data_IF_784528975817
#
_entry.id   IF_784528975817
#
_cell.length_a   1.000
_cell.length_b   1.000
_cell.length_c   1.000
_cell.angle_alpha   90.00
_cell.angle_beta   90.00
_cell.angle_gamma   90.00
#
_symmetry.space_group_name_H-M   'P 1'
#
loop_
_entity.id
_entity.type
_entity.pdbx_description
1 polymer ?
#
# COMPACT_ATOMS: atom_id res chain seq x y z
N UNK A 1 11.37 -12.04 18.50
CA UNK A 1 10.99 -13.43 17.72
C UNK A 1 11.26 -13.64 16.48
N UNK A 2 11.93 -14.76 16.21
CA UNK A 2 12.18 -14.68 14.70
C UNK A 2 10.63 -14.62 13.79
N UNK A 3 10.10 -13.95 13.24
CA UNK A 3 9.18 -13.83 12.46
C UNK A 3 8.83 -14.19 11.17
N UNK A 4 9.64 -15.55 11.36
CA UNK A 4 9.40 -16.65 9.81
C UNK A 4 7.52 -16.17 9.36
N UNK A 5 7.61 -16.12 8.19
CA UNK A 5 6.45 -15.96 7.53
C UNK A 5 6.31 -17.10 7.03
N UNK A 6 4.97 -17.51 6.75
CA UNK A 6 4.70 -19.16 6.15
C UNK A 6 2.69 -18.89 5.74
N UNK A 7 2.74 -19.54 4.70
CA UNK A 7 1.26 -20.28 4.29
C UNK A 7 0.85 -20.43 5.75
N UNK A 8 -0.73 -20.40 5.78
CA UNK A 8 -1.21 -20.99 6.58
C UNK A 8 -1.77 -22.30 6.62
N UNK A 9 -2.19 -22.54 7.52
CA UNK A 9 -2.02 -24.39 7.55
C UNK A 9 -3.33 -24.59 6.53
N UNK A 10 -4.20 -23.82 5.88
CA UNK A 10 -5.16 -23.73 5.20
C UNK A 10 -4.73 -23.70 3.53
N UNK A 11 -2.80 -23.16 3.39
CA UNK A 11 -2.69 -23.20 2.14
C UNK A 11 -2.64 -21.62 1.52
N UNK A 12 -3.40 -20.82 2.63
CA UNK A 12 -3.50 -18.93 2.13
C UNK A 12 -2.25 -18.84 2.85
N UNK A 13 -2.21 -17.72 2.00
CA UNK A 13 -1.27 -16.11 2.75
C UNK A 13 -2.53 -15.01 2.88
N UNK A 14 -2.93 -14.65 3.53
CA UNK A 14 -3.53 -12.86 3.83
C UNK A 14 -2.35 -11.88 4.52
N UNK A 15 -1.76 -11.08 3.30
CA UNK A 15 -1.45 -9.64 3.45
C UNK A 15 -2.65 -8.84 3.61
N UNK A 16 -2.17 -8.06 4.53
CA UNK A 16 -2.70 -6.45 4.91
C UNK A 16 -1.91 -5.50 4.41
N UNK A 17 -2.07 -4.73 3.08
CA UNK A 17 -1.87 -3.67 2.60
C UNK A 17 -2.05 -2.20 3.08
N UNK A 18 -1.11 -1.61 4.34
CA UNK A 18 -1.49 -0.51 4.85
C UNK A 18 -0.31 0.70 4.35
N UNK A 19 -0.87 1.49 4.38
CA UNK A 19 -0.04 3.07 3.60
C UNK A 19 -0.59 4.55 4.09
N UNK A 20 0.39 5.15 4.21
CA UNK A 20 -0.20 6.76 4.37
C UNK A 20 -1.06 6.89 5.20
N UNK A 21 -0.23 6.42 6.81
CA UNK A 21 -1.25 6.56 7.69
C UNK A 21 -0.81 8.09 8.40
N UNK A 22 0.08 8.58 8.35
CA UNK A 22 0.35 9.86 8.39
C UNK A 22 -0.09 9.85 9.83
N UNK A 23 0.05 9.40 10.94
CA UNK A 23 -0.35 9.44 11.92
C UNK A 23 0.43 10.19 12.82
N UNK A 24 -0.36 11.62 13.47
CA UNK A 24 -0.08 12.54 14.09
C UNK A 24 -0.60 13.13 15.28
N UNK A 25 -0.76 14.11 15.22
CA UNK A 25 -1.09 14.62 16.88
C UNK A 25 -3.07 14.84 16.80
N UNK A 26 -3.42 15.24 15.60
CA UNK A 26 -5.16 15.53 15.47
C UNK A 26 -5.98 14.25 14.95
N UNK A 27 -5.09 13.01 14.59
CA UNK A 27 -5.51 11.59 13.84
C UNK A 27 -5.22 10.57 14.61
N UNK A 28 -4.06 10.57 15.46
CA UNK A 28 -3.47 9.24 15.95
C UNK A 28 -4.69 8.34 16.51
N UNK A 29 -5.56 9.15 17.42
CA UNK A 29 -6.32 7.75 18.36
C UNK A 29 -7.83 7.51 17.24
N UNK A 30 -8.07 8.13 16.20
CA UNK A 30 -9.06 7.58 15.70
C UNK A 30 -7.76 6.53 14.16
N UNK A 31 -6.80 7.13 13.85
CA UNK A 31 -6.10 6.04 13.18
C UNK A 31 -6.00 4.90 13.65
N UNK A 32 -5.60 4.58 14.59
CA UNK A 32 -4.87 3.83 15.72
C UNK A 32 -6.16 2.76 15.73
N UNK A 33 -7.74 3.48 16.55
CA UNK A 33 -8.84 2.57 16.48
C UNK A 33 -9.08 2.11 15.42
N UNK A 34 -9.29 2.48 14.43
CA UNK A 34 -9.82 1.86 12.91
C UNK A 34 -9.16 0.83 12.40
N UNK A 35 -7.31 1.23 12.68
CA UNK A 35 -7.02 0.17 12.40
C UNK A 35 -6.53 -1.09 13.49
N UNK A 36 -6.36 -0.86 14.73
CA UNK A 36 -7.01 -2.27 15.47
C UNK A 36 -8.55 -3.20 14.93
N UNK A 37 -9.24 -2.37 14.74
CA UNK A 37 -10.60 -2.85 13.99
C UNK A 37 -10.45 -3.79 12.78
N UNK A 38 -9.55 -3.26 11.85
CA UNK A 38 -8.98 -3.59 10.65
C UNK A 38 -8.63 -5.58 11.11
N UNK A 39 -7.00 -4.95 11.96
CA UNK A 39 -6.66 -6.31 12.21
C UNK A 39 -7.25 -7.01 12.45
N UNK A 40 -8.03 -6.91 13.68
CA UNK A 40 -8.89 -7.55 14.25
C UNK A 40 -9.85 -8.57 12.93
N UNK A 41 -10.26 -7.89 12.58
CA UNK A 41 -11.68 -8.26 11.62
C UNK A 41 -10.76 -9.30 10.59
N UNK A 42 -10.11 -8.76 9.91
CA UNK A 42 -9.38 -9.36 9.15
C UNK A 42 -7.59 -10.22 9.36
N UNK A 43 -7.53 -10.34 10.48
CA UNK A 43 -6.62 -11.16 10.85
C UNK A 43 -5.51 -11.28 9.92
N UNK A 44 -4.92 -10.79 9.32
CA UNK A 44 -3.66 -10.97 8.44
C UNK A 44 -2.50 -11.65 9.04
N UNK A 45 -1.80 -12.58 7.79
CA UNK A 45 -0.87 -13.24 7.96
C UNK A 45 0.70 -12.42 8.46
N UNK A 46 0.28 -11.37 7.97
CA UNK A 46 1.67 -10.13 7.65
C UNK A 46 0.77 -9.14 7.13
N UNK A 47 1.29 -7.88 7.93
CA UNK A 47 0.67 -6.35 7.21
C UNK A 47 2.34 -5.67 6.93
N UNK A 48 2.38 -5.00 5.38
CA UNK A 48 2.84 -4.87 4.89
C UNK A 48 2.46 -3.03 5.22
N UNK A 49 3.71 -2.36 5.32
CA UNK A 49 3.36 -0.90 5.75
C UNK A 49 4.21 0.37 4.57
N UNK A 50 3.55 0.49 3.91
CA UNK A 50 4.85 1.36 2.31
C UNK A 50 4.71 2.92 2.82
N UNK A 51 5.16 3.61 3.70
CA UNK A 51 5.85 4.89 3.84
C UNK A 51 4.60 5.71 4.25
N UNK A 52 5.19 6.93 4.66
CA UNK A 52 4.52 8.09 5.29
C UNK A 52 3.30 7.30 6.39
N UNK A 53 4.25 6.50 7.38
CA UNK A 53 3.79 6.08 8.23
C UNK A 53 2.59 7.32 9.84
N UNK A 54 4.10 7.47 10.33
CA UNK A 54 3.95 8.63 11.50
C UNK A 54 5.16 9.70 10.95
N UNK A 55 3.97 10.75 11.61
CA UNK A 55 4.86 12.07 11.25
C UNK A 55 6.17 11.97 12.17
N UNK A 56 7.41 12.18 11.06
CA UNK A 56 8.97 12.67 12.10
C UNK A 56 8.80 14.02 12.60
N UNK A 57 8.49 13.88 13.96
CA UNK A 57 8.29 15.00 14.54
C UNK A 57 9.86 15.97 14.93
N UNK A 58 10.41 16.91 15.07
CA UNK A 58 11.12 17.71 16.29
C UNK A 58 11.84 17.22 17.22
N UNK A 59 10.59 16.39 17.79
CA UNK A 59 11.20 15.25 18.94
C UNK A 59 10.95 14.14 18.73
N UNK A 60 11.98 13.22 18.83
CA UNK A 60 12.22 11.82 18.68
C UNK A 60 11.53 11.14 19.53
N UNK A 61 11.28 11.65 20.65
CA UNK A 61 10.71 10.85 21.69
C UNK A 61 9.15 10.38 21.52
N UNK A 62 8.74 11.66 21.08
CA UNK A 62 7.53 11.48 20.39
C UNK A 62 7.19 11.07 19.36
N UNK A 63 8.22 10.67 18.51
CA UNK A 63 8.31 9.93 17.29
C UNK A 63 7.71 8.44 17.76
N UNK A 64 8.98 8.31 18.57
CA UNK A 64 9.42 6.58 19.14
C UNK A 64 7.59 6.60 19.64
N UNK A 65 7.10 7.26 20.28
CA UNK A 65 6.27 7.13 21.23
C UNK A 65 4.57 6.68 20.09
N UNK A 66 4.75 7.31 18.86
CA UNK A 66 3.60 7.17 18.03
C UNK A 66 3.84 5.49 17.50
N UNK A 67 5.07 5.31 17.30
CA UNK A 67 5.55 4.31 16.49
C UNK A 67 5.24 3.08 17.10
N UNK A 68 5.61 3.18 18.66
CA UNK A 68 5.42 2.11 19.65
C UNK A 68 3.70 2.10 19.60
N UNK A 69 2.87 2.73 19.76
CA UNK A 69 1.37 2.54 20.19
C UNK A 69 1.17 2.31 18.45
N UNK A 70 1.52 2.41 17.38
CA UNK A 70 0.87 1.89 16.29
C UNK A 70 1.45 0.50 15.88
N UNK A 71 2.97 -0.27 16.45
CA UNK A 71 2.83 -1.08 16.36
C UNK A 71 2.36 -2.11 17.95
N UNK A 72 1.65 -2.11 18.56
CA UNK A 72 1.46 -2.16 19.95
C UNK A 72 0.08 -2.69 19.38
N UNK A 73 -0.76 -2.15 18.15
CA UNK A 73 -1.86 -2.84 17.36
C UNK A 73 -1.43 -4.49 16.86
N UNK A 74 -0.25 -4.41 16.10
CA UNK A 74 0.29 -5.70 15.44
C UNK A 74 0.69 -6.39 16.56
N UNK A 75 1.31 -6.28 17.50
CA UNK A 75 1.86 -7.20 18.82
C UNK A 75 0.72 -7.86 19.22
N UNK A 76 -0.53 -7.42 19.91
CA UNK A 76 -1.35 -7.49 20.64
C UNK A 76 -2.27 -8.59 19.86
N UNK A 77 -1.69 -8.27 18.26
CA UNK A 77 -2.80 -9.96 17.29
C UNK A 77 -1.86 -10.74 17.14
N UNK A 78 -0.33 -10.73 17.28
CA UNK A 78 0.59 -10.94 17.03
C UNK A 78 0.92 -11.24 15.63
N UNK A 79 0.49 -10.52 14.81
CA UNK A 79 1.01 -10.18 13.37
C UNK A 79 2.01 -9.64 12.91
N UNK A 80 3.13 -10.20 12.11
CA UNK A 80 4.58 -9.85 11.48
C UNK A 80 3.66 -8.48 10.97
N UNK A 81 4.96 -7.47 10.86
CA UNK A 81 4.83 -6.38 10.23
C UNK A 81 6.24 -6.10 9.13
N UNK A 82 6.12 -6.31 8.05
CA UNK A 82 7.06 -5.23 7.52
C UNK A 82 6.93 -4.10 6.64
N UNK A 83 8.47 -3.06 7.02
CA UNK A 83 7.63 -1.56 6.76
C UNK A 83 8.81 -1.11 5.69
N UNK A 84 8.66 0.10 4.89
CA UNK A 84 9.39 0.80 4.25
C UNK A 84 8.63 2.30 4.07
N UNK A 85 9.59 2.77 3.44
CA UNK A 85 9.57 4.68 3.81
C UNK A 85 8.47 5.40 2.82
N UNK A 86 8.19 6.30 3.16
CA UNK A 86 7.42 7.65 2.13
C UNK A 86 8.02 8.50 2.12
N UNK A 87 8.22 9.77 1.24
CA UNK A 87 8.34 11.04 1.08
C UNK A 87 8.61 11.54 2.50
N UNK A 88 7.45 11.25 3.38
CA UNK A 88 7.37 12.48 4.92
C UNK A 88 7.74 11.77 5.66
N UNK A 89 8.60 10.15 5.83
CA UNK A 89 8.95 9.73 7.02
C UNK A 89 10.72 10.62 7.28
N UNK A 90 11.03 11.15 6.49
CA UNK A 90 12.15 11.97 6.18
C UNK A 90 12.54 13.26 6.04
N UNK A 91 11.17 14.16 5.48
CA UNK A 91 11.11 14.99 5.33
C UNK A 91 11.61 16.33 6.27
N UNK A 92 11.04 16.40 7.38
CA UNK A 92 11.12 16.89 8.79
C UNK A 92 11.55 16.52 9.97
N UNK A 93 12.22 16.10 10.54
CA UNK A 93 11.98 15.91 11.60
C UNK A 93 13.32 15.36 12.54
N UNK A 94 13.42 15.23 13.86
CA UNK A 94 14.50 14.52 14.38
C UNK A 94 15.36 13.27 14.42
N UNK A 95 14.65 12.18 13.32
CA UNK A 95 15.14 11.30 13.21
C UNK A 95 15.51 10.91 11.89
N UNK A 96 16.42 10.62 11.64
CA UNK A 96 16.97 10.04 10.48
C UNK A 96 16.33 8.68 9.72
N UNK A 97 16.31 8.36 8.53
CA UNK A 97 15.77 7.21 7.62
C UNK A 97 16.51 6.35 8.64
N UNK A 98 17.53 5.89 8.88
CA UNK A 98 18.46 4.99 9.06
C UNK A 98 17.71 4.96 10.34
N UNK A 99 17.57 5.72 11.97
CA UNK A 99 17.20 5.69 12.74
C UNK A 99 16.00 5.44 13.00
N UNK A 100 15.08 5.92 12.10
CA UNK A 100 13.82 5.00 11.89
C UNK A 100 13.58 3.57 11.65
N UNK A 101 14.24 3.43 10.55
CA UNK A 101 14.35 1.65 10.20
C UNK A 101 15.16 0.98 11.33
N UNK A 102 16.27 1.28 12.34
CA UNK A 102 16.70 0.98 13.33
C UNK A 102 15.47 0.71 14.47
N UNK A 103 15.02 2.23 14.81
CA UNK A 103 13.59 1.90 15.58
C UNK A 103 12.12 1.02 15.48
N UNK A 104 12.13 0.88 14.23
CA UNK A 104 11.11 -0.13 13.25
C UNK A 104 12.18 -0.98 13.66
N UNK A 105 12.93 -1.96 13.09
CA UNK A 105 13.59 -2.93 13.46
C UNK A 105 13.47 -3.66 14.84
N UNK A 106 13.37 -2.64 16.17
CA UNK A 106 13.55 -2.97 16.91
C UNK A 106 12.25 -3.22 17.63
N UNK A 107 11.21 -3.13 16.81
CA UNK A 107 10.01 -3.83 17.75
C UNK A 107 9.37 -5.53 17.41
N UNK A 108 9.09 -5.97 18.50
CA UNK A 108 8.85 -7.56 18.33
C UNK A 108 8.05 -8.19 16.88
N UNK A 109 6.98 -7.66 16.68
CA UNK A 109 6.20 -7.44 15.47
C UNK A 109 6.96 -7.33 14.11
N UNK A 110 8.05 -7.02 13.90
CA UNK A 110 8.87 -6.32 12.68
C UNK A 110 9.58 -7.71 12.20
N UNK A 111 9.21 -7.60 11.02
CA UNK A 111 9.91 -9.05 10.08
C UNK A 111 11.26 -8.47 9.68
N UNK A 112 12.62 -8.68 11.02
CA UNK A 112 13.49 -8.09 10.89
C UNK A 112 14.24 -9.22 10.03
N UNK A 113 14.17 -9.38 8.61
CA UNK A 113 14.66 -10.38 7.83
C UNK A 113 16.71 -9.93 7.34
N UNK A 114 16.45 -8.34 7.41
CA UNK A 114 17.81 -8.68 7.54
C UNK A 114 18.72 -8.19 5.84
N UNK A 115 18.10 -9.29 5.18
CA UNK A 115 19.07 -8.95 3.47
C UNK A 115 18.54 -7.95 2.66
N UNK A 116 18.45 -6.68 3.49
CA UNK A 116 18.27 -5.57 2.01
C UNK A 116 19.86 -5.14 1.84
N UNK A 117 19.55 -4.16 0.93
CA UNK A 117 20.42 -3.70 0.43
C UNK A 117 21.40 -2.71 1.66
N UNK A 118 21.40 -2.41 2.43
CA UNK A 118 21.67 -1.24 3.57
C UNK A 118 20.82 -2.14 5.19
N UNK A 119 22.26 -2.86 5.62
CA UNK A 119 21.28 -3.43 6.96
C UNK A 119 21.20 -2.46 7.65
N UNK A 120 19.62 -2.35 8.55
CA UNK A 120 19.01 -1.63 9.09
C UNK A 120 19.07 0.26 8.87
N UNK A 121 19.42 0.16 7.48
CA UNK A 121 19.36 1.62 6.67
C UNK A 121 18.53 2.10 5.98
N UNK A 122 18.10 0.55 4.97
CA UNK A 122 17.34 0.45 3.78
C UNK A 122 15.67 0.24 3.78
N UNK A 123 15.35 0.64 3.57
CA UNK A 123 13.89 0.23 3.54
C UNK A 123 13.78 -0.87 2.53
N UNK A 124 14.62 -1.38 1.38
CA UNK A 124 14.79 -2.30 0.61
C UNK A 124 15.47 -3.48 1.35
N UNK A 125 14.37 -4.96 0.85
CA UNK A 125 14.95 -6.15 1.44
C UNK A 125 13.40 -7.17 1.29
N UNK A 126 13.85 -8.35 1.28
CA UNK A 126 12.70 -9.22 0.91
C UNK A 126 12.65 -10.18 1.93
N UNK A 127 11.18 -10.58 2.22
CA UNK A 127 10.78 -11.38 3.01
C UNK A 127 9.84 -12.70 2.77
N UNK A 128 11.07 -14.17 2.65
CA UNK A 128 10.75 -15.21 2.09
C UNK A 128 9.47 -15.11 2.94
N UNK A 129 8.31 -16.49 1.99
CA UNK A 129 7.21 -17.34 2.74
C UNK A 129 7.78 -18.57 2.29
N UNK A 130 7.49 -19.36 3.85
CA UNK A 130 7.60 -20.64 3.70
C UNK A 130 6.23 -21.39 3.51
N UNK A 131 6.96 -22.44 2.83
CA UNK A 131 5.20 -23.28 2.36
C UNK A 131 4.68 -23.61 4.02
N UNK A 132 3.92 -24.07 3.67
CA UNK A 132 2.51 -24.17 4.90
C UNK A 132 3.44 -25.32 6.19
N UNK A 133 3.68 -26.62 5.25
CA UNK A 133 5.05 -26.99 6.27
C UNK A 133 6.24 -26.79 6.65
N UNK A 134 6.44 -25.78 6.28
CA UNK A 134 7.70 -25.12 6.79
C UNK A 134 9.34 -25.69 5.93
N UNK A 135 8.74 -26.09 4.94
CA UNK A 135 10.19 -26.93 4.18
C UNK A 135 10.93 -26.12 3.26
N UNK A 136 10.17 -25.31 2.81
CA UNK A 136 10.87 -24.64 1.53
C UNK A 136 10.09 -23.53 0.96
N UNK A 137 10.96 -22.26 0.80
CA UNK A 137 10.76 -21.26 0.50
C UNK A 137 9.45 -21.45 -0.83
N UNK A 138 8.13 -20.99 -0.59
CA UNK A 138 7.78 -21.08 -1.90
C UNK A 138 6.69 -19.54 -2.24
N UNK A 139 6.94 -18.66 -1.53
CA UNK A 139 6.74 -17.66 -1.84
C UNK A 139 7.77 -16.47 -1.50
N UNK A 140 7.59 -15.17 -1.98
CA UNK A 140 8.48 -13.67 -1.80
C UNK A 140 7.93 -12.41 -1.34
N UNK A 141 8.03 -11.56 -0.96
CA UNK A 141 7.60 -10.38 -0.57
C UNK A 141 8.91 -10.03 -1.01
N UNK A 142 8.56 -8.71 -1.77
CA UNK A 142 9.64 -7.85 -2.29
C UNK A 142 9.00 -6.19 -1.46
N UNK A 143 9.93 -5.60 -0.43
CA UNK A 143 9.92 -4.71 0.28
C UNK A 143 10.72 -3.52 -0.46
N UNK A 144 10.48 -2.39 -1.20
CA UNK A 144 11.44 -1.44 -1.89
C UNK A 144 11.26 -0.32 -1.34
N UNK A 145 12.34 0.52 -0.77
CA UNK A 145 12.74 2.08 -0.49
C UNK A 145 12.06 3.12 -2.10
N UNK A 146 11.42 3.23 -1.98
CA UNK A 146 11.10 4.11 -3.71
C UNK A 146 11.63 5.83 -3.72
N UNK A 147 12.64 6.00 -2.27
CA UNK A 147 13.38 7.39 -2.25
C UNK A 147 12.62 8.36 -1.78
N UNK A 148 12.78 9.60 -0.95
CA UNK A 148 11.69 10.63 -0.96
C UNK A 148 11.49 11.70 -2.24
N UNK A 149 12.59 12.66 -2.38
CA UNK A 149 12.37 13.66 -3.76
C UNK A 149 14.29 13.24 -4.67
N UNK A 150 13.79 13.38 -5.66
CA UNK A 150 14.95 14.05 -7.04
C UNK A 150 16.08 15.12 -6.59
N UNK A 151 17.00 15.54 -6.78
CA UNK A 151 17.67 16.91 -7.15
C UNK A 151 16.78 17.88 -7.43
N UNK A 152 15.97 17.73 -8.57
CA UNK A 152 14.96 18.33 -9.29
C UNK A 152 13.78 18.58 -7.98
N UNK A 153 13.50 17.91 -6.92
CA UNK A 153 12.56 18.41 -6.44
C UNK A 153 11.04 17.69 -6.76
N UNK A 154 11.20 16.55 -7.68
CA UNK A 154 10.17 15.63 -7.94
C UNK A 154 10.08 14.20 -6.82
N UNK A 155 9.46 13.49 -6.86
CA UNK A 155 8.99 12.15 -6.19
C UNK A 155 10.53 11.30 -6.26
N UNK A 156 10.75 10.73 -5.69
CA UNK A 156 11.96 9.66 -5.74
C UNK A 156 11.73 8.23 -6.54
N UNK A 157 12.29 7.69 -6.26
CA UNK A 157 12.47 6.46 -7.07
C UNK A 157 13.41 5.41 -6.71
N UNK A 158 12.88 4.43 -6.82
CA UNK A 158 13.83 2.77 -6.26
C UNK A 158 15.59 3.29 -6.79
N UNK A 159 16.51 3.10 -5.88
CA UNK A 159 17.96 3.83 -6.47
C UNK A 159 18.14 2.59 -7.18
N UNK A 160 19.25 3.33 -8.22
CA UNK A 160 20.10 2.01 -8.79
C UNK A 160 20.89 1.08 -8.30
N UNK A 161 20.97 1.56 -7.14
CA UNK A 161 21.77 0.46 -6.19
C UNK A 161 21.08 -0.60 -5.92
N UNK A 162 20.13 -0.35 -5.12
CA UNK A 162 18.74 -1.40 -4.77
C UNK A 162 18.03 -1.81 -6.24
N UNK A 163 17.81 -1.85 -7.40
CA UNK A 163 17.61 -2.16 -8.75
C UNK A 163 18.74 -3.53 -8.71
N UNK A 164 19.81 -3.30 -8.70
CA UNK A 164 20.61 -4.15 -9.14
C UNK A 164 21.16 -5.05 -7.80
N UNK A 165 20.66 -5.19 -6.67
CA UNK A 165 20.64 -5.78 -5.24
C UNK A 165 19.09 -6.64 -5.57
N UNK A 166 18.21 -6.14 -6.53
CA UNK A 166 17.04 -6.90 -6.37
C UNK A 166 17.16 -7.99 -7.83
N UNK A 167 17.94 -7.65 -8.59
CA UNK A 167 18.34 -8.23 -9.58
C UNK A 167 19.03 -9.53 -9.67
N UNK A 168 20.07 -9.63 -8.47
CA UNK A 168 21.11 -10.51 -7.74
C UNK A 168 20.39 -11.20 -6.67
N UNK A 169 19.56 -10.43 -5.85
CA UNK A 169 18.56 -11.47 -5.16
C UNK A 169 17.47 -12.74 -5.92
N UNK A 170 17.28 -11.81 -7.05
CA UNK A 170 15.96 -12.85 -8.07
C UNK A 170 16.61 -14.04 -8.26
N UNK A 171 17.95 -13.89 -8.50
CA UNK A 171 18.65 -14.57 -9.50
C UNK A 171 19.40 -15.66 -8.16
N UNK A 172 19.55 -15.42 -7.00
CA UNK A 172 19.79 -16.12 -6.07
C UNK A 172 18.34 -16.90 -5.54
N UNK A 173 17.28 -16.36 -5.06
CA UNK A 173 15.93 -17.09 -5.25
C UNK A 173 15.92 -17.76 -6.67
N UNK A 174 16.11 -17.96 -7.67
CA UNK A 174 15.57 -18.13 -8.66
C UNK A 174 16.49 -19.36 -8.54
N UNK A 175 17.88 -19.62 -8.55
CA UNK A 175 18.70 -20.67 -8.09
C UNK A 175 18.25 -21.17 -7.15
N UNK A 176 18.32 -21.10 -5.92
CA UNK A 176 17.44 -21.85 -5.12
C UNK A 176 16.38 -22.36 -5.07
N UNK A 177 15.13 -22.16 -6.50
CA UNK A 177 14.16 -22.52 -6.58
C UNK A 177 14.20 -23.28 -8.08
N UNK A 178 15.57 -24.26 -8.12
CA UNK A 178 15.69 -25.17 -8.96
C UNK A 178 15.43 -24.75 -10.68
N UNK A 179 15.97 -23.17 -10.36
CA UNK A 179 16.32 -22.55 -11.71
C UNK A 179 14.79 -21.92 -12.70
N UNK A 180 13.69 -22.07 -11.41
CA UNK A 180 12.74 -21.88 -11.96
C UNK A 180 12.19 -20.11 -11.44
N UNK A 181 11.62 -18.90 -11.89
CA UNK A 181 11.57 -17.55 -11.02
C UNK A 181 10.57 -18.14 -9.65
N UNK A 182 10.82 -17.41 -8.47
CA UNK A 182 10.16 -17.62 -7.13
C UNK A 182 9.00 -16.50 -7.17
N UNK A 183 7.71 -17.04 -7.32
CA UNK A 183 6.84 -15.66 -7.56
C UNK A 183 6.89 -15.31 -6.25
N UNK A 184 6.71 -13.71 -6.67
CA UNK A 184 6.33 -12.63 -5.91
C UNK A 184 5.60 -11.65 -5.92
N UNK A 185 5.33 -10.77 -4.81
CA UNK A 185 4.86 -9.55 -4.56
C UNK A 185 5.27 -8.29 -4.30
N UNK A 186 5.66 -7.00 -4.95
CA UNK A 186 6.23 -6.04 -5.07
C UNK A 186 5.25 -4.88 -3.82
N UNK A 187 6.43 -4.47 -3.01
CA UNK A 187 5.36 -3.28 -1.80
C UNK A 187 6.60 -2.25 -1.90
N UNK A 188 5.85 -0.95 -2.52
CA UNK A 188 6.37 0.21 -2.55
C UNK A 188 5.37 1.77 -1.99
N UNK A 189 6.38 2.79 -1.71
CA UNK A 189 5.29 3.93 -1.86
C UNK A 189 5.14 4.43 -2.76
N UNK A 190 5.79 5.01 -3.55
CA UNK A 190 6.07 5.52 -5.03
C UNK A 190 4.98 4.71 -6.21
N UNK A 191 4.11 4.76 -6.72
CA UNK A 191 3.97 3.91 -8.39
C UNK A 191 5.20 4.10 -8.57
N UNK A 192 5.29 3.13 -9.85
CA UNK A 192 6.32 2.89 -11.02
C UNK A 192 6.00 3.93 -12.20
N UNK A 193 6.84 4.83 -13.00
CA UNK A 193 6.46 5.98 -13.94
C UNK A 193 5.70 4.82 -14.85
N UNK A 194 6.12 3.83 -15.35
CA UNK A 194 5.34 2.77 -16.02
C UNK A 194 3.94 2.68 -16.41
N UNK A 195 3.15 3.00 -15.12
CA UNK A 195 1.71 3.48 -14.96
C UNK A 195 1.20 4.31 -16.38
N UNK A 196 2.27 4.97 -16.62
CA UNK A 196 1.68 6.08 -18.16
C UNK A 196 1.67 5.41 -19.42
N UNK A 197 2.24 4.35 -19.03
CA UNK A 197 2.72 3.41 -20.44
C UNK A 197 1.01 2.59 -21.16
N UNK A 198 0.30 2.27 -20.04
CA UNK A 198 -0.88 1.77 -20.17
C UNK A 198 -2.17 2.84 -20.16
N UNK A 199 -1.88 4.29 -19.83
CA UNK A 199 -2.76 5.24 -19.55
C UNK A 199 -2.74 5.65 -21.31
N UNK A 200 -4.38 6.40 -21.86
CA UNK A 200 -4.54 7.15 -22.68
C UNK A 200 -4.24 8.43 -22.52
N UNK A 201 -3.07 8.63 -23.22
CA UNK A 201 -2.82 10.23 -23.95
C UNK A 201 -4.01 10.71 -24.09
N UNK A 202 -4.78 12.21 -23.93
CA UNK A 202 -5.73 12.75 -24.37
C UNK A 202 -5.55 14.36 -24.11
N UNK A 203 -6.96 15.13 -24.69
CA UNK A 203 -7.09 16.54 -24.18
C UNK A 203 -7.63 16.80 -22.81
N UNK A 204 -6.76 18.10 -22.55
CA UNK A 204 -7.23 18.36 -21.06
C UNK A 204 -8.87 18.91 -21.00
N UNK A 205 -9.62 19.01 -21.79
CA UNK A 205 -10.97 19.00 -21.99
C UNK A 205 -11.94 17.65 -21.98
N UNK A 206 -10.99 16.69 -21.93
CA UNK A 206 -11.30 15.46 -21.89
C UNK A 206 -12.16 15.05 -20.19
N UNK A 207 -13.06 14.68 -20.21
CA UNK A 207 -13.66 14.61 -18.55
C UNK A 207 -13.15 13.14 -18.28
N UNK A 208 -12.62 13.50 -16.78
CA UNK A 208 -11.87 12.81 -16.02
C UNK A 208 -9.99 12.60 -16.24
N UNK A 209 -9.60 13.10 -17.42
CA UNK A 209 -8.63 13.67 -17.67
C UNK A 209 -7.88 14.27 -16.67
N UNK A 210 -6.54 14.15 -16.17
CA UNK A 210 -5.38 14.44 -15.39
C UNK A 210 -4.27 14.78 -15.91
N UNK A 211 -3.47 15.40 -15.29
CA UNK A 211 -2.21 16.51 -15.93
C UNK A 211 -1.27 15.42 -15.02
N UNK A 212 -0.58 14.86 -16.44
CA UNK A 212 1.16 14.16 -16.08
C UNK A 212 1.80 14.79 -14.61
N UNK A 213 2.21 14.13 -13.60
CA UNK A 213 2.67 14.67 -12.32
C UNK A 213 4.28 15.59 -12.83
N UNK A 214 5.12 15.31 -13.71
CA UNK A 214 6.46 15.42 -14.09
C UNK A 214 6.29 16.18 -15.92
N UNK A 215 5.45 16.31 -16.91
CA UNK A 215 5.47 16.61 -17.78
C UNK A 215 4.26 17.32 -18.16
N UNK A 216 4.36 18.55 -17.22
CA UNK A 216 3.10 19.40 -17.39
C UNK A 216 2.61 19.82 -18.71
N UNK A 217 1.37 19.96 -18.93
CA UNK A 217 0.75 20.15 -20.36
C UNK A 217 0.39 18.43 -20.67
N UNK A 218 0.91 18.08 -20.82
CA UNK A 218 0.49 16.47 -21.23
C UNK A 218 -0.65 15.56 -20.32
N UNK A 219 -1.83 15.17 -20.49
CA UNK A 219 -2.93 14.67 -20.28
C UNK A 219 -3.03 13.40 -20.55
N UNK A 220 -4.06 12.61 -19.64
CA UNK A 220 -3.99 11.35 -19.45
C UNK A 220 -5.09 11.21 -19.05
N UNK A 221 -5.82 9.80 -19.49
CA UNK A 221 -6.92 9.11 -18.96
C UNK A 221 -6.81 7.28 -19.16
N UNK A 222 -7.54 6.98 -18.26
CA UNK A 222 -7.97 5.51 -18.11
C UNK A 222 -8.43 5.42 -19.66
N UNK A 223 -7.52 4.45 -20.30
CA UNK A 223 -8.31 3.59 -21.16
C UNK A 223 -9.28 2.15 -20.54
N UNK A 224 -10.65 2.15 -20.82
CA UNK A 224 -11.38 0.99 -21.01
C UNK A 224 -10.87 -0.48 -20.85
N UNK A 225 -9.83 -0.31 -22.16
CA UNK A 225 -9.09 -1.52 -21.90
C UNK A 225 -7.99 -2.16 -21.27
N UNK A 226 -7.16 -1.33 -20.40
CA UNK A 226 -6.16 -0.73 -20.02
C UNK A 226 -6.29 -0.70 -18.21
N UNK A 227 -7.51 -0.78 -17.75
CA UNK A 227 -8.07 -0.84 -16.36
C UNK A 227 -8.31 -2.12 -16.19
N UNK A 228 -7.70 -3.01 -14.96
CA UNK A 228 -8.18 -4.29 -14.73
C UNK A 228 -9.55 -4.12 -13.70
N UNK A 229 -9.25 -2.87 -12.45
CA UNK A 229 -9.92 -2.58 -11.50
C UNK A 229 -9.90 -1.68 -10.57
N UNK A 230 -10.94 -0.78 -10.38
CA UNK A 230 -11.09 -0.13 -9.53
C UNK A 230 -11.13 1.44 -10.07
N UNK A 231 -11.08 2.70 -8.94
CA UNK A 231 -11.03 4.22 -9.33
C UNK A 231 -9.45 4.52 -9.71
N UNK A 232 -9.54 5.80 -10.48
CA UNK A 232 -8.22 6.77 -10.24
C UNK A 232 -9.51 8.15 -9.81
N UNK A 233 -8.96 8.64 -9.01
CA UNK A 233 -9.53 9.69 -8.33
C UNK A 233 -8.46 11.20 -8.06
N UNK A 234 -7.26 10.85 -8.27
CA UNK A 234 -6.19 11.74 -8.38
C UNK A 234 -4.98 11.27 -9.82
N UNK A 235 -4.01 12.08 -9.66
CA UNK A 235 -2.73 12.17 -10.84
C UNK A 235 -1.89 10.59 -9.79
N UNK A 236 -1.30 9.92 -10.84
CA UNK A 236 -0.50 8.74 -10.41
C UNK A 236 0.39 10.21 -10.13
N UNK A 237 1.23 9.62 -9.13
CA UNK A 237 2.64 10.70 -8.40
C UNK A 237 3.45 9.44 -8.58
N UNK A 238 4.25 9.60 -9.80
CA UNK A 238 5.66 8.17 -9.75
C UNK A 238 7.02 9.18 -9.96
N UNK A 239 7.47 8.77 -9.70
CA UNK A 239 9.25 9.27 -9.76
C UNK A 239 9.98 9.74 -10.63
N UNK A 240 10.59 11.46 -10.59
CA UNK A 240 10.65 12.24 -11.26
C UNK A 240 12.16 11.44 -12.39
N UNK A 241 12.97 10.48 -12.02
CA UNK A 241 14.45 9.56 -12.13
C UNK A 241 13.35 8.20 -12.11
N UNK A 242 13.75 7.07 -13.11
CA UNK A 242 14.16 5.91 -13.42
C UNK A 242 15.23 5.32 -13.59
N UNK A 243 15.58 4.11 -12.85
CA UNK A 243 16.60 2.94 -13.06
C UNK A 243 16.72 1.81 -13.37
N UNK A 244 15.14 1.53 -13.96
CA UNK A 244 14.76 0.64 -14.54
C UNK A 244 14.77 -0.68 -13.52
N UNK A 245 13.86 -0.04 -12.72
CA UNK A 245 13.31 -0.87 -12.03
C UNK A 245 12.21 -1.82 -12.56
N UNK A 246 10.89 -1.27 -13.08
CA UNK A 246 10.11 -2.37 -13.45
C UNK A 246 10.43 -3.15 -14.99
N UNK A 247 11.76 -2.36 -15.70
CA UNK A 247 12.30 -3.66 -16.93
C UNK A 247 12.72 -4.47 -16.16
N UNK A 248 13.64 -4.38 -14.88
CA UNK A 248 14.25 -5.49 -14.15
C UNK A 248 13.38 -6.36 -13.49
N UNK A 249 12.16 -6.24 -13.05
CA UNK A 249 10.94 -7.21 -12.78
C UNK A 249 10.32 -7.59 -13.80
N UNK A 250 10.41 -7.15 -15.04
CA UNK A 250 9.91 -7.75 -16.41
C UNK A 250 11.03 -8.91 -17.05
N UNK A 251 12.17 -8.35 -16.89
CA UNK A 251 13.44 -9.25 -16.92
C UNK A 251 13.65 -10.95 -16.17
N UNK A 252 13.08 -10.34 -14.89
CA UNK A 252 13.29 -10.68 -13.58
C UNK A 252 11.82 -12.46 -14.03
N UNK A 253 11.07 -12.05 -14.18
CA UNK A 253 9.71 -12.62 -14.56
C UNK A 253 9.20 -13.09 -13.52
N UNK A 254 10.00 -12.51 -11.77
CA UNK A 254 9.27 -12.98 -10.65
C UNK A 254 8.24 -12.39 -10.23
N UNK A 255 7.95 -11.12 -10.44
CA UNK A 255 6.74 -10.45 -9.94
C UNK A 255 5.71 -9.95 -10.63
N UNK A 256 4.84 -10.88 -9.74
CA UNK A 256 3.05 -10.92 -10.29
C UNK A 256 2.50 -9.15 -10.02
N UNK A 257 2.81 -8.44 -9.06
CA UNK A 257 2.34 -6.81 -9.15
C UNK A 257 3.28 -6.55 -8.28
N UNK A 258 3.34 -5.10 -8.19
CA UNK A 258 3.34 -3.93 -7.57
C UNK A 258 2.88 -3.11 -6.54
N UNK A 259 2.28 -3.48 -5.83
CA UNK A 259 1.82 -2.21 -4.69
C UNK A 259 2.04 -1.21 -4.43
N UNK A 260 1.58 0.10 -4.66
CA UNK A 260 1.65 1.12 -3.97
C UNK A 260 1.29 1.54 -3.07
N UNK A 261 1.21 2.81 -2.42
CA UNK A 261 0.43 3.83 -1.87
C UNK A 261 0.83 5.48 -2.46
N UNK A 262 1.10 6.66 -1.42
CA UNK A 262 0.92 7.72 -2.12
C UNK A 262 0.09 8.68 -2.67
N UNK A 263 -0.38 7.77 -3.21
CA UNK A 263 -1.78 8.57 -4.12
C UNK A 263 -3.48 8.30 -3.26
N UNK A 264 -3.09 9.14 -2.58
CA UNK A 264 -4.34 8.50 -1.22
C UNK A 264 -5.78 8.23 -1.37
N UNK A 265 -6.12 8.79 -2.46
CA UNK A 265 -7.63 8.15 -2.92
C UNK A 265 -7.54 7.11 -4.15
N UNK A 266 -6.48 6.47 -4.34
CA UNK A 266 -6.72 6.10 -5.61
C UNK A 266 -6.54 4.46 -5.41
N UNK A 267 -7.07 4.19 -6.20
CA UNK A 267 -7.71 2.50 -5.46
C UNK A 267 -7.80 1.39 -6.59
N UNK A 268 -6.68 1.48 -7.78
CA UNK A 268 -7.19 1.09 -8.93
C UNK A 268 -5.43 -0.01 -9.21
N UNK A 269 -5.89 -0.63 -10.48
CA UNK A 269 -4.93 -1.62 -10.91
C UNK A 269 -4.85 -1.67 -12.42
N UNK A 270 -3.69 -2.14 -12.99
CA UNK A 270 -3.48 -1.46 -14.39
C UNK A 270 -2.19 -2.85 -14.52
N UNK A 271 -2.91 -3.32 -16.13
CA UNK A 271 -1.58 -4.18 -16.17
C UNK A 271 -0.38 -3.78 -16.91
N UNK A 272 0.54 -3.87 -16.73
CA UNK A 272 1.71 -3.76 -18.27
C UNK A 272 2.87 -4.70 -17.86
N UNK A 273 3.22 -5.28 -19.23
CA UNK A 273 4.12 -6.32 -19.47
C UNK A 273 3.93 -7.15 -18.75
N UNK A 274 2.71 -8.06 -18.11
CA UNK A 274 2.58 -9.17 -17.48
C UNK A 274 2.15 -8.51 -16.00
N UNK A 275 2.48 -7.36 -15.48
CA UNK A 275 2.93 -7.09 -13.89
C UNK A 275 1.40 -6.28 -13.74
N UNK A 276 1.18 -6.54 -13.05
CA UNK A 276 0.04 -5.29 -12.02
C UNK A 276 0.40 -4.25 -11.02
N UNK A 277 0.23 -2.87 -11.84
CA UNK A 277 0.82 -1.67 -11.23
C UNK A 277 -0.48 -1.56 -10.41
N UNK A 278 -0.73 -1.59 -9.19
CA UNK A 278 -1.69 -1.18 -8.26
C UNK A 278 -1.02 -0.14 -7.07
N UNK A 279 -2.11 0.56 -6.77
CA UNK A 279 -2.50 1.59 -5.84
C UNK A 279 -3.09 1.57 -5.06
N UNK A 280 -2.76 1.52 -3.89
CA UNK A 280 -3.86 1.57 -2.79
C UNK A 280 -4.16 2.73 -2.02
N UNK A 281 -5.41 2.99 -1.67
CA UNK A 281 -5.87 4.32 -0.63
C UNK A 281 -4.80 4.35 0.98
N UNK A 282 -5.24 5.35 0.91
CA UNK A 282 -4.55 6.24 2.93
C UNK A 282 -5.04 5.13 3.59
N UNK A 283 -4.50 4.88 4.77
CA UNK A 283 -5.23 4.26 5.78
C UNK A 283 -5.45 5.34 6.94
N UNK A 284 -5.50 6.49 6.75
CA UNK A 284 -5.30 7.71 7.91
C UNK A 284 -6.95 7.55 7.96
N UNK A 285 -6.77 8.18 9.10
CA UNK A 285 -8.20 9.25 9.75
C UNK A 285 -8.48 10.16 9.71
N UNK A 286 -9.02 10.74 8.39
CA UNK A 286 -9.07 12.58 8.86
C UNK A 286 -10.55 12.91 8.06
N UNK A 287 -10.57 13.91 8.55
CA UNK A 287 -11.96 15.22 8.25
C UNK A 287 -11.94 15.71 7.17
N UNK A 288 -10.77 15.65 5.96
CA UNK A 288 -10.96 16.16 4.60
C UNK A 288 -12.29 15.36 4.09
N UNK A 289 -12.26 16.43 2.82
CA UNK A 289 -12.88 15.78 1.65
C UNK A 289 -13.18 14.56 1.04
N UNK A 290 -11.69 13.76 1.58
CA UNK A 290 -11.43 12.33 1.08
C UNK A 290 -11.69 11.27 2.06
N UNK A 291 -11.48 11.48 3.07
CA UNK A 291 -11.65 10.64 4.01
C UNK A 291 -12.60 9.08 3.72
N UNK A 292 -13.54 9.68 3.06
CA UNK A 292 -14.56 8.34 3.32
C UNK A 292 -14.15 7.17 2.17
N UNK A 293 -12.31 7.71 1.35
CA UNK A 293 -12.09 6.74 0.47
C UNK A 293 -10.94 6.49 1.01
N UNK A 294 -10.90 6.36 1.86
CA UNK A 294 -9.66 6.09 2.88
C UNK A 294 -9.96 4.32 3.17
N UNK A 295 -8.87 3.74 3.21
CA UNK A 295 -9.11 2.04 3.92
C UNK A 295 -7.72 1.59 4.24
N UNK A 296 -7.90 0.12 3.34
CA UNK A 296 -6.60 -0.10 2.98
C UNK A 296 -7.12 -1.49 2.07
N UNK A 297 -5.82 -2.12 1.82
CA UNK A 297 -5.76 -3.38 0.70
C UNK A 297 -5.53 -4.74 1.44
N UNK A 298 -6.27 -5.78 1.02
CA UNK A 298 -6.14 -7.40 1.53
C UNK A 298 -5.71 -8.02 0.18
N UNK A 299 -5.12 -8.74 0.68
CA UNK A 299 -3.93 -9.66 -0.79
C UNK A 299 -4.05 -11.37 -0.45
N UNK A 300 -4.70 -11.71 -0.89
CA UNK A 300 -4.73 -13.53 -1.06
C UNK A 300 -3.62 -14.04 -1.93
N UNK A 301 -3.10 -14.63 -1.47
CA UNK A 301 -2.37 -15.87 -2.33
C UNK A 301 -2.56 -17.14 -1.84
N UNK A 302 -2.27 -17.83 -2.80
CA UNK A 302 -2.46 -19.93 -2.79
C UNK A 302 -1.65 -20.61 -3.01
N UNK A 303 -0.95 -21.27 -1.99
CA UNK A 303 0.12 -22.30 -1.99
C UNK A 303 0.42 -22.93 -3.09
N UNK A 304 -1.00 -23.28 -3.75
CA UNK A 304 -1.62 -24.40 -4.33
C UNK A 304 -1.42 -23.79 -6.05
N UNK A 305 -1.52 -22.49 -6.07
CA UNK A 305 -1.07 -21.87 -7.03
C UNK A 305 0.01 -20.27 -6.69
N UNK A 306 0.93 -20.65 -6.77
CA UNK A 306 1.27 -19.08 -6.24
C UNK A 306 1.58 -18.15 -7.40
N UNK A 307 1.60 -18.27 -9.00
CA UNK A 307 1.31 -17.70 -9.80
C UNK A 307 0.23 -17.14 -10.55
N UNK A 308 -1.15 -16.66 -8.88
CA UNK A 308 -2.25 -15.84 -8.96
C UNK A 308 -2.24 -15.11 -7.60
N UNK A 309 -2.60 -14.11 -7.35
CA UNK A 309 -3.50 -13.64 -6.37
C UNK A 309 -4.47 -12.60 -6.57
N UNK A 310 -5.34 -12.83 -5.42
CA UNK A 310 -6.28 -11.66 -5.80
C UNK A 310 -6.41 -10.89 -4.71
N UNK A 311 -7.06 -9.67 -4.54
CA UNK A 311 -6.87 -8.35 -4.07
C UNK A 311 -8.22 -7.57 -3.96
N UNK A 312 -8.46 -6.79 -2.65
CA UNK A 312 -9.68 -6.15 -2.45
C UNK A 312 -9.22 -5.00 -1.82
N UNK A 313 -9.62 -3.87 -2.06
CA UNK A 313 -9.72 -2.39 -0.75
C UNK A 313 -10.98 -2.47 -0.18
N UNK A 314 -10.79 -2.47 0.82
CA UNK A 314 -11.33 -2.24 2.05
C UNK A 314 -11.76 -0.79 2.47
N UNK A 315 -12.70 -0.31 1.98
CA UNK A 315 -13.24 1.37 2.43
C UNK A 315 -13.97 1.46 3.89
N UNK A 316 -12.87 2.80 4.96
CA UNK A 316 -13.15 2.62 6.05
C UNK A 316 -15.29 3.04 6.05
N UNK A 317 -15.22 3.73 5.24
CA UNK A 317 -17.30 3.84 5.04
C UNK A 317 -18.11 2.31 5.21
N UNK A 318 -17.34 1.52 4.31
CA UNK A 318 -18.09 0.18 4.16
C UNK A 318 -17.67 -0.93 5.29
N UNK A 319 -17.16 -0.65 5.95
CA UNK A 319 -16.23 -1.45 7.53
C UNK A 319 -17.73 -1.61 8.59
N UNK A 320 -18.14 -0.49 8.23
CA UNK A 320 -20.04 -0.64 9.65
C UNK A 320 -20.96 -0.46 9.18
N UNK A 321 -21.74 -1.88 9.67
CA UNK A 321 -23.06 -2.11 9.54
C UNK A 321 -23.36 -1.23 10.93
N UNK A 322 -24.64 -0.85 10.95
CA UNK A 322 -25.66 -0.47 11.69
C UNK A 322 -25.68 -1.69 12.85
N UNK A 323 -25.57 -2.60 12.71
CA UNK A 323 -25.54 -4.31 13.99
C UNK A 323 -23.69 -3.73 14.74
N UNK A 324 -22.76 -3.73 13.80
CA UNK A 324 -21.53 -3.29 14.25
C UNK A 324 -21.67 -2.36 15.53
N UNK A 325 -21.99 -1.06 14.42
CA UNK A 325 -22.37 -0.01 15.41
C UNK A 325 -22.87 -0.01 16.99
N UNK A 326 -23.73 -0.68 16.88
CA UNK A 326 -24.72 -0.96 18.14
C UNK A 326 -23.89 -2.21 19.20
N UNK A 327 -22.95 -2.98 18.10
CA UNK A 327 -22.33 -4.11 18.91
C UNK A 327 -21.28 -3.08 19.59
N UNK A 328 -20.32 -1.97 19.63
CA UNK A 328 -19.24 -1.13 19.91
C UNK A 328 -19.98 -0.12 21.14
N UNK A 329 -21.48 0.05 20.35
CA UNK A 329 -22.14 0.79 21.29
C UNK A 329 -22.42 -0.34 23.05
N UNK A 330 -23.15 -1.54 23.09
CA UNK A 330 -22.92 -2.03 23.83
C UNK A 330 -21.44 -2.73 24.99
N UNK A 331 -20.79 -2.72 23.75
CA UNK A 331 -19.47 -2.67 24.70
C UNK A 331 -18.90 -1.40 25.61
N UNK A 332 -19.67 -0.70 25.70
CA UNK A 332 -19.22 0.98 25.65
C UNK A 332 -18.45 1.46 25.64
N UNK A 333 -17.73 1.32 24.43
CA UNK A 333 -16.74 2.07 23.60
C UNK A 333 -17.61 3.36 22.75
N UNK A 334 -17.79 4.28 23.50
CA UNK A 334 -18.17 5.41 23.60
C UNK A 334 -17.46 6.12 22.16
N UNK A 335 -16.43 5.86 22.46
CA UNK A 335 -15.01 7.04 21.49
C UNK A 335 -15.15 5.82 20.30
N UNK A 336 -15.35 4.89 19.80
CA UNK A 336 -15.65 3.80 18.44
C UNK A 336 -17.16 4.28 17.96
N UNK A 337 -17.95 4.40 18.90
CA UNK A 337 -18.97 4.73 18.29
C UNK A 337 -19.25 5.87 17.57
N UNK A 338 -18.45 6.92 17.83
CA UNK A 338 -18.75 8.22 17.39
C UNK A 338 -17.91 8.25 15.75
N UNK A 339 -16.69 7.49 16.18
CA UNK A 339 -15.52 6.85 14.75
C UNK A 339 -16.24 6.63 13.65
N UNK A 340 -17.23 5.04 14.21
CA UNK A 340 -17.98 4.24 13.11
C UNK A 340 -19.21 4.94 12.51
N UNK A 341 -19.80 5.75 13.20
CA UNK A 341 -21.25 6.59 12.95
C UNK A 341 -19.93 7.48 11.93
N UNK A 342 -19.08 8.08 12.48
CA UNK A 342 -18.74 9.64 11.35
C UNK A 342 -18.40 8.77 10.37
N UNK A 343 -17.59 7.46 10.10
CA UNK A 343 -17.42 7.39 8.74
C UNK A 343 -18.59 6.91 7.92
N UNK A 344 -19.63 5.93 8.90
CA UNK A 344 -21.10 5.51 8.38
C UNK A 344 -21.75 6.88 7.29
N UNK A 345 -21.54 7.82 8.23
CA UNK A 345 -22.54 8.85 7.78
C UNK A 345 -21.95 9.83 6.72
N UNK A 346 -20.29 9.46 6.19
CA UNK A 346 -19.41 10.25 5.53
C UNK A 346 -19.82 9.17 4.52
N UNK A 347 -19.68 8.02 3.94
CA UNK A 347 -19.92 7.32 3.39
C UNK A 347 -21.33 7.06 2.76
N UNK A 348 -22.21 6.98 3.15
CA UNK A 348 -23.45 7.14 2.93
C UNK A 348 -23.95 9.29 1.63
N UNK A 349 -22.74 9.70 2.67
CA UNK A 349 -23.06 11.54 1.81
C UNK A 349 -22.19 10.88 0.75
N UNK A 350 -21.25 10.23 0.37
CA UNK A 350 -20.20 10.16 -0.65
C UNK A 350 -20.90 9.18 -1.79
N UNK A 351 -21.55 8.45 -1.55
CA UNK A 351 -22.13 7.47 -2.09
C UNK A 351 -23.67 8.27 -2.95
N UNK A 352 -23.73 9.08 -1.66
CA UNK A 352 -25.42 10.01 -3.07
C UNK A 352 -24.29 10.86 -3.83
N UNK A 353 -23.73 11.48 -3.78
CA UNK A 353 -22.53 12.66 -4.48
C UNK A 353 -22.16 11.68 -5.64
N UNK A 354 -21.46 10.77 -5.43
CA UNK A 354 -21.18 9.31 -6.87
C UNK A 354 -22.12 9.20 -7.73
N UNK A 355 -23.58 8.83 -6.88
CA UNK A 355 -24.32 8.37 -7.77
C UNK A 355 -24.90 9.77 -8.75
N UNK A 356 -25.12 11.09 -7.99
CA UNK A 356 -25.81 11.96 -8.56
C UNK A 356 -24.64 12.53 -10.01
N UNK A 357 -23.44 12.65 -9.25
CA UNK A 357 -22.21 12.71 -10.28
C UNK A 357 -22.43 11.94 -11.30
N UNK A 358 -22.41 10.37 -11.14
CA UNK A 358 -22.79 9.40 -12.24
C UNK A 358 -23.68 9.44 -13.25
N UNK A 359 -24.85 10.23 -12.74
CA UNK A 359 -25.98 10.05 -13.26
C UNK A 359 -26.00 11.24 -14.23
N UNK A 360 -25.45 12.41 -13.56
CA UNK A 360 -25.43 13.75 -14.33
C UNK A 360 -24.49 13.37 -15.39
N UNK A 361 -23.33 12.89 -15.53
CA UNK A 361 -22.44 11.87 -16.56
C UNK A 361 -23.19 11.30 -17.28
N UNK A 362 -24.14 10.73 -17.07
CA UNK A 362 -24.47 9.85 -18.17
C UNK A 362 -25.81 10.97 -18.81
N UNK A 363 -25.97 11.64 -17.75
CA UNK A 363 -27.36 12.68 -18.78
C UNK A 363 -26.60 13.59 -19.94
N UNK A 364 -25.30 13.84 -19.44
CA UNK A 364 -24.83 14.67 -19.99
C UNK A 364 -23.84 14.71 -21.32
N UNK A 365 -23.26 13.12 -21.31
CA UNK A 365 -22.51 12.95 -22.20
C UNK A 365 -22.75 12.03 -22.71
N UNK A 366 -24.22 10.99 -22.79
CA UNK A 366 -24.41 9.90 -23.23
C UNK A 366 -23.69 8.92 -22.99
N UNK A 367 -22.56 8.35 -22.08
CA UNK A 367 -22.17 7.22 -21.77
C UNK A 367 -21.83 6.63 -20.55
N UNK A 368 -22.12 5.17 -20.66
CA UNK A 368 -22.29 4.41 -19.68
C UNK A 368 -21.26 4.58 -19.13
N UNK A 369 -20.86 5.25 -17.71
CA UNK A 369 -19.84 4.88 -17.12
C UNK A 369 -19.06 3.52 -16.42
N UNK A 370 -18.58 2.96 -17.37
CA UNK A 370 -18.29 1.41 -17.84
C UNK A 370 -16.73 1.24 -16.05
N UNK A 371 -17.13 2.09 -15.04
CA UNK A 371 -16.48 1.41 -14.02
C UNK A 371 -16.90 0.65 -13.04
N UNK A 372 -16.51 -0.92 -13.28
CA UNK A 372 -16.46 -2.04 -12.49
C UNK A 372 -16.31 -1.74 -11.13
N UNK A 373 -16.88 -1.84 -10.20
CA UNK A 373 -16.83 -2.19 -8.89
C UNK A 373 -16.08 -3.40 -8.57
#
# INVERSE_FOLDING_TARGET
MNNTIKFGDNGKLKIMHITDTHIEDDNIDASLWLIDVAVRREKPDIAVVTGDNVLNFDDAAKTKSYIDRFFAIFNKYSVPVAVTFGNHDSEVGAMSREELMKYYSSADCHVANGEGTKPFASGTYNVPVMSSDGREVSFNLWVFDSGDYDNAGHYGCMSAEDVEWYKNKSDELTAKNGGKPLYSLGFQHMIVPEVYDVLTKCSRRKLYSFEHIINKGEYYMFSPDSVNFGTLNETPCSGGENFGQFDAMVEKGDVLAVFSGHDHTNAFGVKNQGIDIVNTVSTRSQSDRFSTQYGYRIIEVDERDTSRYTSRVEHWYNMFTLDDIKKIKQSGDTYGVKIAQGVKYRGLIQRFMTFTGRTFCRVVTGRKNTYKH
#
